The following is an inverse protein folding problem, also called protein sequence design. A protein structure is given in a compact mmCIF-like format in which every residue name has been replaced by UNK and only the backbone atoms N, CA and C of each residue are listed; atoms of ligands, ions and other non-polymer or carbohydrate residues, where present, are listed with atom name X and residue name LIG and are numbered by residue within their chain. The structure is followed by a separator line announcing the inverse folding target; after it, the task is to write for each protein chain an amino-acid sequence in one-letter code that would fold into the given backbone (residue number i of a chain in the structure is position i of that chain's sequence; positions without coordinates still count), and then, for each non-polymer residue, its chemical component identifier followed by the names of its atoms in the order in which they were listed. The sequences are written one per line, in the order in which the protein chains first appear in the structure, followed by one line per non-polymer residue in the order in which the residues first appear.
data_IF_791755441959
#
_entry.id   IF_791755441959
#
_cell.length_a   1.000
_cell.length_b   1.000
_cell.length_c   1.000
_cell.angle_alpha   90.00
_cell.angle_beta   90.00
_cell.angle_gamma   90.00
#
_symmetry.space_group_name_H-M   'P 1'
#
loop_
_entity.id
_entity.type
_entity.pdbx_description
1 polymer ?
#
# COMPACT_ATOMS: atom_id res chain seq x y z
N UNK A 1 -12.26 -23.20 13.57
CA UNK A 1 -11.73 -23.18 12.40
C UNK A 1 -11.35 -22.88 11.18
N UNK A 2 -12.98 -23.28 10.72
CA UNK A 2 -13.21 -23.01 9.08
C UNK A 2 -13.34 -21.45 9.15
N UNK A 3 -13.71 -21.11 10.00
CA UNK A 3 -14.13 -19.23 9.82
C UNK A 3 -12.87 -18.85 9.74
N UNK A 4 -11.70 -18.83 10.62
CA UNK A 4 -10.41 -18.46 10.60
C UNK A 4 -9.98 -18.29 9.51
N UNK A 5 -10.23 -19.11 8.32
CA UNK A 5 -9.61 -19.79 7.06
C UNK A 5 -10.32 -19.09 5.97
N UNK A 6 -11.81 -18.52 6.70
CA UNK A 6 -12.61 -18.21 5.33
C UNK A 6 -12.20 -16.69 5.59
N UNK A 7 -11.93 -15.82 6.81
CA UNK A 7 -11.27 -14.35 6.94
C UNK A 7 -9.74 -14.61 6.10
N UNK A 8 -9.11 -15.47 5.99
CA UNK A 8 -7.85 -15.39 5.94
C UNK A 8 -7.76 -15.09 4.19
N UNK A 9 -8.77 -15.93 3.50
CA UNK A 9 -8.70 -15.62 1.66
C UNK A 9 -9.54 -14.03 1.62
N UNK A 10 -10.81 -13.73 2.96
CA UNK A 10 -11.39 -12.84 2.05
C UNK A 10 -10.79 -11.22 2.82
N UNK A 11 -9.86 -11.56 3.45
CA UNK A 11 -8.76 -10.01 3.54
C UNK A 11 -7.53 -10.48 2.76
N UNK A 12 -7.38 -9.41 1.74
CA UNK A 12 -6.51 -9.12 1.10
C UNK A 12 -5.01 -9.02 2.00
N UNK A 13 -4.03 -9.54 1.91
CA UNK A 13 -3.04 -9.49 2.69
C UNK A 13 -2.04 -8.44 2.46
N UNK A 14 -1.43 -7.64 3.68
CA UNK A 14 -0.59 -6.40 3.15
C UNK A 14 0.56 -6.71 2.14
N UNK A 15 1.07 -6.17 1.71
CA UNK A 15 2.61 -6.63 0.83
C UNK A 15 3.54 -5.30 1.19
N UNK A 16 4.63 -5.74 0.79
CA UNK A 16 6.04 -4.64 1.16
C UNK A 16 6.36 -4.26 -0.24
N UNK A 17 5.81 -2.90 -0.45
CA UNK A 17 5.91 -2.11 -1.85
C UNK A 17 7.30 -1.32 -2.00
N UNK A 18 8.16 -1.29 -2.45
CA UNK A 18 9.48 -0.64 -2.82
C UNK A 18 9.04 0.79 -4.04
N UNK A 19 8.93 2.01 -3.75
CA UNK A 19 8.25 2.97 -4.99
C UNK A 19 9.36 4.18 -4.79
N UNK A 20 9.50 4.67 -5.74
CA UNK A 20 10.54 6.00 -6.00
C UNK A 20 9.71 7.11 -6.12
N UNK A 21 10.12 7.89 -6.24
CA UNK A 21 9.75 9.49 -6.90
C UNK A 21 11.17 10.26 -6.66
N UNK A 22 11.70 11.27 -7.69
CA UNK A 22 12.74 12.00 -7.91
C UNK A 22 13.92 11.43 -7.52
N UNK A 23 13.98 10.32 -7.74
CA UNK A 23 15.68 9.75 -7.14
C UNK A 23 15.66 8.99 -5.90
N UNK A 24 14.27 9.43 -5.15
CA UNK A 24 14.44 8.98 -4.01
C UNK A 24 13.37 7.44 -3.61
N UNK A 25 14.69 6.51 -3.17
CA UNK A 25 13.70 5.34 -2.93
C UNK A 25 13.20 4.85 -1.97
N UNK A 26 12.02 4.79 -2.04
CA UNK A 26 11.19 4.17 -0.16
C UNK A 26 10.56 2.87 -0.36
N UNK A 27 10.12 2.31 0.81
CA UNK A 27 10.02 1.37 0.36
C UNK A 27 8.73 1.49 1.95
N UNK A 28 7.29 0.73 1.89
CA UNK A 28 6.50 0.65 2.84
C UNK A 28 5.25 -0.67 2.74
N UNK A 29 4.56 -1.06 3.65
CA UNK A 29 3.77 -1.74 3.42
C UNK A 29 2.35 -1.43 3.35
N UNK A 30 1.85 -1.38 1.63
CA UNK A 30 0.48 -1.48 1.33
C UNK A 30 -0.14 -2.60 1.47
N UNK A 31 -1.42 -2.09 2.12
CA UNK A 31 -2.58 -2.97 2.89
C UNK A 31 -3.85 -2.11 2.26
N UNK A 32 -4.32 -3.28 0.84
CA UNK A 32 -5.63 -2.62 0.03
C UNK A 32 -6.94 -2.66 1.41
N UNK A 33 -6.62 -3.39 2.06
CA UNK A 33 -7.79 -3.82 2.88
C UNK A 33 -9.27 -3.95 2.22
N UNK A 34 -10.34 -4.13 2.64
CA UNK A 34 -11.90 -4.24 2.07
C UNK A 34 -12.21 -2.96 1.16
N UNK A 35 -11.81 -2.05 0.88
CA UNK A 35 -12.32 -0.90 0.10
C UNK A 35 -11.64 -0.76 -1.54
N UNK A 36 -11.98 0.12 -1.97
CA UNK A 36 -11.68 0.15 -3.19
C UNK A 36 -9.90 1.01 -2.86
N UNK A 37 -9.45 1.61 -1.89
CA UNK A 37 -8.26 1.88 -1.95
C UNK A 37 -7.45 1.44 -0.42
N UNK A 38 -6.69 1.82 -0.34
CA UNK A 38 -5.88 0.80 0.13
C UNK A 38 -5.21 1.96 1.53
N UNK A 39 -4.16 2.04 1.96
CA UNK A 39 -3.07 1.95 3.01
C UNK A 39 -1.96 2.16 3.00
N UNK A 40 -0.98 3.04 3.12
CA UNK A 40 0.59 2.54 3.65
C UNK A 40 0.09 2.37 5.29
N UNK A 41 0.90 1.36 5.65
CA UNK A 41 0.34 1.22 7.02
C UNK A 41 1.60 1.38 8.09
N UNK A 42 2.56 2.06 7.33
CA UNK A 42 4.01 2.55 7.70
C UNK A 42 3.92 4.33 7.76
N UNK A 43 2.81 4.76 6.76
CA UNK A 43 3.17 6.49 6.57
C UNK A 43 1.84 7.03 6.82
N UNK A 44 2.01 8.30 7.06
CA UNK A 44 0.59 9.19 7.21
C UNK A 44 -0.16 9.57 6.05
N UNK A 45 -0.51 8.34 5.23
CA UNK A 45 -1.53 8.86 4.55
C UNK A 45 -2.82 8.62 4.28
N UNK A 46 -3.93 9.61 3.91
CA UNK A 46 -5.03 9.30 3.97
C UNK A 46 -5.70 8.18 3.33
N UNK A 47 -5.19 8.11 2.25
CA UNK A 47 -5.19 6.56 1.20
C UNK A 47 -4.26 6.68 0.83
N UNK A 48 -4.26 5.63 -0.49
CA UNK A 48 -3.36 4.90 -1.22
C UNK A 48 -3.78 4.18 -2.81
N UNK A 49 -3.87 4.27 -3.81
CA UNK A 49 -4.21 3.48 -4.70
C UNK A 49 -2.74 3.05 -5.55
N UNK A 50 -3.06 1.53 -5.57
CA UNK A 50 -2.02 1.07 -6.74
C UNK A 50 -2.69 0.93 -7.94
N UNK A 51 -2.57 1.29 -8.83
CA UNK A 51 -2.72 1.21 -10.44
C UNK A 51 -1.79 0.07 -10.84
N UNK A 52 -2.61 -0.95 -11.02
CA UNK A 52 -1.91 -2.32 -11.49
C UNK A 52 -1.50 -2.36 -13.44
N UNK A 53 -2.08 -0.96 -14.00
CA UNK A 53 -1.86 -1.11 -15.75
C UNK A 53 -0.64 -0.04 -15.66
N UNK A 54 -0.14 0.34 -15.26
CA UNK A 54 0.40 1.56 -14.75
C UNK A 54 2.09 1.92 -14.16
N UNK A 55 1.85 0.82 -13.25
CA UNK A 55 2.70 0.49 -12.04
C UNK A 55 2.87 1.35 -11.10
N UNK A 56 2.24 2.69 -11.32
CA UNK A 56 2.12 3.95 -10.15
C UNK A 56 1.56 3.22 -8.81
N UNK A 57 2.43 3.76 -7.75
CA UNK A 57 1.31 4.40 -6.38
C UNK A 57 1.47 5.48 -5.80
N UNK A 58 -0.27 5.76 -5.97
CA UNK A 58 -0.82 7.39 -5.71
C UNK A 58 -1.00 7.23 -4.22
N UNK A 59 -0.23 8.17 -3.43
CA UNK A 59 -0.29 8.52 -2.16
C UNK A 59 -1.39 9.96 -1.60
N UNK A 60 -2.22 9.52 -1.27
CA UNK A 60 -2.85 11.03 -0.81
C UNK A 60 -3.00 11.23 0.29
N UNK A 61 -3.28 12.90 0.59
CA UNK A 61 -3.31 13.27 1.85
C UNK A 61 -4.71 13.99 1.53
N UNK A 62 -5.41 14.13 3.05
CA UNK A 62 -6.73 14.83 3.03
C UNK A 62 -6.11 16.50 3.71
N UNK A 63 -5.67 17.11 3.02
CA UNK A 63 -5.55 18.85 2.94
C UNK A 63 -6.65 19.46 3.12
N UNK A 64 -6.83 20.13 3.99
CA UNK A 64 -8.04 21.28 4.23
C UNK A 64 -8.65 22.06 2.92
N UNK A 65 -7.80 22.03 1.58
CA UNK A 65 -7.97 23.00 0.49
C UNK A 65 -7.52 22.30 -0.79
N UNK A 66 -7.49 21.00 -0.87
CA UNK A 66 -7.42 19.93 -1.91
C UNK A 66 -6.88 18.71 -0.86
N UNK A 67 -7.00 17.78 -2.79
CA UNK A 67 -6.69 16.30 -2.35
C UNK A 67 -5.13 16.52 -3.24
N UNK A 68 -4.54 16.58 -2.52
CA UNK A 68 -2.73 16.54 -3.03
C UNK A 68 -2.44 15.00 -3.28
N UNK A 69 -2.88 14.17 -4.15
CA UNK A 69 -1.97 13.27 -4.91
C UNK A 69 -0.31 13.37 -4.97
N UNK A 70 0.33 12.62 -4.70
CA UNK A 70 1.72 12.43 -5.25
C UNK A 70 1.72 11.08 -5.66
N UNK A 71 1.95 10.97 -7.11
CA UNK A 71 2.58 9.77 -7.77
C UNK A 71 3.95 9.21 -7.25
N UNK A 72 4.36 8.09 -7.39
CA UNK A 72 5.63 7.27 -6.95
C UNK A 72 5.25 6.13 -7.86
N UNK A 73 6.43 6.01 -8.54
CA UNK A 73 6.62 4.22 -9.74
C UNK A 73 7.05 3.38 -8.23
N UNK A 74 6.28 2.47 -8.51
CA UNK A 74 6.78 1.46 -7.72
C UNK A 74 7.54 0.34 -8.94
N UNK A 75 8.87 -0.01 -8.01
CA UNK A 75 9.93 -0.59 -8.08
C UNK A 75 9.89 -2.22 -8.25
N UNK A 76 9.38 -2.45 -7.25
CA UNK A 76 9.05 -3.87 -6.32
C UNK A 76 7.80 -4.09 -5.60
N UNK A 77 7.72 -5.27 -5.48
CA UNK A 77 6.51 -5.68 -4.95
C UNK A 77 6.92 -7.22 -4.35
N UNK A 78 6.63 -6.95 -3.70
CA UNK A 78 7.36 -7.94 -2.30
C UNK A 78 6.01 -9.12 -1.25
N UNK A 79 5.88 -10.09 -1.38
CA UNK A 79 4.45 -10.69 -0.60
C UNK A 79 4.41 -10.08 0.85
N UNK A 80 3.24 -11.46 1.87
CA UNK A 80 2.78 -10.83 3.16
C UNK A 80 4.27 -11.10 3.80
N UNK A 81 4.97 -12.64 3.80
CA UNK A 81 6.20 -12.23 4.63
C UNK A 81 7.12 -11.15 4.64
N UNK A 82 7.58 -10.58 3.18
CA UNK A 82 8.23 -9.40 3.56
C UNK A 82 7.60 -8.40 4.32
N UNK A 83 6.76 -8.11 4.18
CA UNK A 83 5.86 -6.89 4.96
C UNK A 83 5.85 -7.25 6.37
N UNK A 84 5.17 -8.43 6.63
CA UNK A 84 5.69 -9.02 8.01
C UNK A 84 7.05 -8.51 8.77
N UNK A 85 8.12 -8.82 7.99
CA UNK A 85 9.09 -9.39 8.50
C UNK A 85 9.84 -7.47 8.27
N UNK A 86 9.16 -6.59 7.82
CA UNK A 86 9.49 -4.95 7.92
C UNK A 86 9.06 -4.55 9.01
N UNK A 87 8.14 -5.24 9.41
CA UNK A 87 7.43 -4.29 10.83
C UNK A 87 7.66 -4.85 12.06
N UNK A 88 8.19 -5.85 11.86
CA UNK A 88 8.92 -7.14 13.21
C UNK A 88 10.66 -6.18 13.88
#
# INVERSE_FOLDING_TARGET
MIALLVIAVLVPMPELVTYERANVVSKGVYWRGLGETGKLLDARASFVKIDEDTGYLFVCHDMPSMNACQQYRIIERQGPIAALSHML
#
